data_IF_922975042055
#
_entry.id   IF_922975042055
#
_cell.length_a   1.000
_cell.length_b   1.000
_cell.length_c   1.000
_cell.angle_alpha   90.00
_cell.angle_beta   90.00
_cell.angle_gamma   90.00
#
_symmetry.space_group_name_H-M   'P 1'
#
loop_
_entity.id
_entity.type
_entity.pdbx_description
1 polymer ?
#
# COMPACT_ATOMS: atom_id res chain seq x y z
N UNK A 1 -13.42 8.63 5.75
CA UNK A 1 -14.46 8.02 5.23
C UNK A 1 -14.96 7.11 5.56
N UNK A 2 -16.06 6.27 4.60
CA UNK A 2 -17.20 5.03 5.90
C UNK A 2 -16.08 3.95 5.17
N UNK A 3 -15.00 4.01 4.23
CA UNK A 3 -14.45 2.34 3.79
C UNK A 3 -12.90 2.53 3.64
N UNK A 4 -12.02 1.71 3.70
CA UNK A 4 -10.56 1.70 3.95
C UNK A 4 -10.15 2.19 4.56
N UNK A 5 -10.60 2.12 5.83
CA UNK A 5 -9.94 3.39 7.34
C UNK A 5 -8.20 2.83 7.46
N UNK A 6 -7.22 3.09 7.91
CA UNK A 6 -5.91 3.21 7.75
C UNK A 6 -5.39 2.63 6.52
N UNK A 7 -6.11 2.48 5.42
CA UNK A 7 -4.84 1.88 4.32
C UNK A 7 -4.74 3.68 3.58
N UNK A 8 -3.75 3.36 2.62
CA UNK A 8 -2.69 4.38 2.07
C UNK A 8 -2.84 3.97 0.93
N UNK A 9 -2.94 5.47 -0.44
CA UNK A 9 -3.18 4.92 -1.69
C UNK A 9 -2.00 5.96 -2.18
N UNK A 10 -1.30 5.52 -3.19
CA UNK A 10 -0.97 6.60 -3.95
C UNK A 10 -1.13 8.06 -4.87
N UNK A 11 -0.45 8.77 -5.22
CA UNK A 11 -0.84 9.91 -5.81
C UNK A 11 -1.61 9.41 -7.37
N UNK A 12 -2.43 9.61 -7.58
CA UNK A 12 -3.23 9.18 -8.61
C UNK A 12 -2.84 10.19 -10.08
N UNK A 13 -1.92 9.87 -11.16
CA UNK A 13 -1.45 11.04 -11.50
C UNK A 13 -1.68 10.44 -13.19
N UNK A 14 -2.32 9.65 -13.21
CA UNK A 14 -2.87 8.80 -14.96
C UNK A 14 -4.46 8.86 -15.11
N UNK A 15 -4.91 8.92 -16.22
CA UNK A 15 -6.35 9.05 -16.62
C UNK A 15 -7.02 7.80 -16.21
N UNK A 16 -8.15 8.21 -16.54
CA UNK A 16 -9.08 6.97 -15.85
C UNK A 16 -9.15 6.06 -16.64
N UNK A 17 -8.99 4.71 -16.27
CA UNK A 17 -8.63 3.29 -16.41
C UNK A 17 -10.08 3.01 -16.92
N UNK A 18 -11.13 3.12 -17.29
CA UNK A 18 -12.50 2.72 -17.19
C UNK A 18 -13.29 4.14 -18.23
N UNK A 19 -14.24 3.70 -19.17
CA UNK A 19 -14.65 2.76 -20.26
C UNK A 19 -13.66 3.29 -21.46
N UNK A 20 -12.92 2.36 -22.10
CA UNK A 20 -12.59 2.28 -23.30
C UNK A 20 -13.17 1.27 -24.56
N UNK A 21 -12.99 1.99 -25.43
CA UNK A 21 -13.51 0.68 -26.88
C UNK A 21 -12.33 0.00 -26.99
N UNK A 22 -12.39 -1.31 -26.96
CA UNK A 22 -11.74 -2.57 -26.83
C UNK A 22 -10.49 -1.93 -28.41
N UNK A 23 -9.31 -2.52 -28.19
CA UNK A 23 -8.34 -2.12 -28.74
C UNK A 23 -7.89 -0.92 -29.62
N UNK A 24 -8.62 0.24 -28.82
CA UNK A 24 -8.54 1.78 -29.01
C UNK A 24 -7.63 2.44 -27.56
N UNK A 25 -6.98 3.67 -27.45
CA UNK A 25 -7.31 4.64 -26.65
C UNK A 25 -8.46 5.10 -26.41
N UNK A 26 -9.25 5.69 -27.06
CA UNK A 26 -10.70 6.02 -27.01
C UNK A 26 -11.31 5.91 -26.28
N UNK A 27 -12.20 6.59 -24.93
CA UNK A 27 -13.03 6.39 -23.96
C UNK A 27 -14.13 5.96 -24.76
N UNK A 28 -14.74 5.49 -24.61
CA UNK A 28 -16.32 4.59 -25.30
C UNK A 28 -17.29 5.58 -24.70
N UNK A 29 -17.54 7.37 -25.41
CA UNK A 29 -18.72 7.57 -25.88
C UNK A 29 -19.78 6.87 -26.34
N UNK A 30 -21.02 7.06 -26.02
CA UNK A 30 -21.88 6.95 -26.14
C UNK A 30 -22.56 5.31 -26.49
N UNK A 31 -22.37 4.45 -25.76
CA UNK A 31 -22.80 2.98 -25.35
C UNK A 31 -24.13 3.14 -24.83
N UNK A 32 -25.08 4.09 -25.18
CA UNK A 32 -26.37 3.79 -24.70
C UNK A 32 -26.40 3.77 -23.30
N UNK A 33 -25.57 3.62 -22.44
CA UNK A 33 -25.24 3.43 -21.29
C UNK A 33 -24.81 4.33 -20.36
N UNK A 34 -24.06 5.43 -21.30
CA UNK A 34 -23.51 6.79 -20.35
C UNK A 34 -22.93 6.60 -19.32
N UNK A 35 -21.71 5.70 -19.30
CA UNK A 35 -20.56 5.52 -18.28
C UNK A 35 -19.66 6.50 -18.33
N UNK A 36 -19.38 7.10 -17.39
CA UNK A 36 -18.45 8.50 -17.33
C UNK A 36 -17.11 7.53 -17.55
N UNK A 37 -15.66 8.50 -17.78
CA UNK A 37 -14.78 7.60 -17.37
C UNK A 37 -14.74 7.91 -15.96
N UNK A 38 -13.78 6.57 -15.15
CA UNK A 38 -13.71 6.59 -13.71
C UNK A 38 -12.28 5.81 -13.74
N UNK A 39 -12.07 5.94 -11.70
CA UNK A 39 -10.71 5.07 -11.68
C UNK A 39 -11.66 3.95 -11.20
N UNK A 40 -11.89 2.70 -11.62
CA UNK A 40 -12.33 1.60 -10.94
C UNK A 40 -11.57 0.95 -10.41
N UNK A 41 -10.18 1.20 -11.05
CA UNK A 41 -8.91 -0.25 -10.93
C UNK A 41 -8.16 0.32 -9.45
N UNK A 42 -8.14 0.22 -8.42
CA UNK A 42 -7.19 1.03 -7.38
C UNK A 42 -6.46 -0.27 -6.60
N UNK A 43 -5.37 0.74 -6.40
CA UNK A 43 -4.08 -0.62 -5.45
C UNK A 43 -4.55 0.65 -4.52
N UNK A 44 -4.61 -0.28 -3.06
CA UNK A 44 -4.47 0.31 -1.71
C UNK A 44 -3.54 -0.17 -0.58
N UNK A 45 -2.76 -0.27 0.19
CA UNK A 45 -2.07 -0.98 0.79
C UNK A 45 -2.36 -0.01 2.46
N UNK A 46 -1.43 -1.30 3.20
CA UNK A 46 -1.82 -1.00 4.80
C UNK A 46 -0.72 -1.83 5.30
N UNK A 47 0.10 -1.90 6.04
CA UNK A 47 1.29 -2.19 6.76
C UNK A 47 1.21 -1.75 8.13
N UNK A 48 1.47 -2.70 9.39
CA UNK A 48 1.89 -2.79 10.80
C UNK A 48 3.40 -2.90 10.78
N UNK A 49 3.63 -3.75 10.58
CA UNK A 49 5.35 -4.24 10.68
C UNK A 49 6.16 -3.78 9.97
N UNK A 50 5.84 -3.45 8.44
CA UNK A 50 7.03 -2.82 7.56
C UNK A 50 6.44 -1.15 6.85
N UNK A 51 8.21 -1.04 7.07
CA UNK A 51 7.66 0.61 6.63
C UNK A 51 7.71 0.00 4.96
N UNK A 52 6.61 0.74 3.78
CA UNK A 52 6.81 0.24 2.55
C UNK A 52 6.29 1.89 2.12
N UNK A 53 7.51 1.87 0.92
CA UNK A 53 7.64 2.99 0.12
C UNK A 53 6.95 2.50 -1.53
N UNK A 54 6.16 3.25 -1.92
CA UNK A 54 5.50 3.48 -3.45
C UNK A 54 6.59 4.22 -4.29
N UNK A 55 7.27 2.98 -5.41
CA UNK A 55 7.60 3.89 -6.28
C UNK A 55 7.35 4.47 -7.24
N UNK A 56 6.47 3.96 -7.68
CA UNK A 56 5.21 4.47 -8.66
C UNK A 56 3.58 3.50 -8.65
N UNK A 57 3.04 4.61 -9.45
CA UNK A 57 1.77 4.11 -9.41
C UNK A 57 1.32 4.71 -11.22
N UNK A 58 0.74 3.87 -11.66
CA UNK A 58 0.45 4.07 -13.40
C UNK A 58 -0.19 3.56 -13.90
N UNK A 59 -0.85 3.07 -14.67
CA UNK A 59 -1.29 2.26 -15.82
C UNK A 59 -0.85 1.77 -16.88
N UNK A 60 -1.21 0.86 -17.62
CA UNK A 60 -0.44 0.66 -18.76
C UNK A 60 -0.98 0.89 -19.74
N UNK A 61 -0.61 1.48 -20.83
CA UNK A 61 -1.22 2.65 -21.66
C UNK A 61 -0.76 1.37 -23.51
N UNK A 62 0.26 0.27 -23.52
CA UNK A 62 0.01 -0.51 -24.48
C UNK A 62 -0.75 -1.52 -24.46
N UNK A 63 -1.78 -1.82 -23.50
CA UNK A 63 -2.50 -2.96 -23.58
C UNK A 63 -4.09 -2.28 -23.44
N UNK A 64 -4.68 -3.02 -24.72
CA UNK A 64 -5.77 -2.46 -25.24
C UNK A 64 -7.33 -3.17 -25.34
N UNK A 65 -6.97 -4.64 -25.06
CA UNK A 65 -7.43 -5.84 -25.18
C UNK A 65 -9.18 -5.74 -24.09
N UNK A 66 -8.82 -4.77 -23.46
CA UNK A 66 -10.02 -4.80 -22.57
C UNK A 66 -10.66 -2.99 -22.76
N UNK A 67 -11.95 -3.26 -22.12
CA UNK A 67 -12.34 -1.52 -21.88
C UNK A 67 -12.05 -1.06 -20.69
N UNK A 68 -10.88 -2.12 -19.92
CA UNK A 68 -10.27 -1.42 -18.71
C UNK A 68 -8.46 -1.25 -19.40
N UNK A 69 -8.02 -0.07 -19.08
CA UNK A 69 -6.25 -0.37 -18.46
C UNK A 69 -5.48 -1.13 -17.49
N UNK A 70 -4.69 -1.82 -17.75
CA UNK A 70 -4.85 -2.00 -16.41
C UNK A 70 -3.66 -1.38 -15.14
N UNK A 71 -3.58 -1.60 -14.22
CA UNK A 71 -3.15 -0.70 -12.96
C UNK A 71 -2.35 -1.33 -12.43
N UNK A 72 -1.05 -0.79 -12.21
CA UNK A 72 0.53 -1.41 -11.32
C UNK A 72 0.97 -0.69 -10.65
N UNK A 73 0.85 -1.11 -9.54
CA UNK A 73 2.37 0.01 -8.73
C UNK A 73 3.33 -1.04 -7.95
N UNK A 74 4.43 -0.51 -7.67
CA UNK A 74 5.70 -1.00 -7.76
C UNK A 74 5.79 -0.86 -6.08
N UNK A 75 6.43 -1.43 -5.00
CA UNK A 75 6.65 -1.10 -3.74
C UNK A 75 8.03 -1.56 -3.57
N UNK A 76 9.15 -0.98 -2.57
CA UNK A 76 9.95 -1.20 -1.85
C UNK A 76 9.02 -1.30 -0.41
N UNK A 77 9.71 -2.13 -0.11
CA UNK A 77 8.99 -3.11 1.39
C UNK A 77 10.46 -3.65 2.34
N UNK A 78 10.17 -2.80 3.21
CA UNK A 78 10.98 -3.24 4.23
C UNK A 78 10.13 -3.75 5.44
N UNK A 79 11.18 -5.32 5.72
CA UNK A 79 10.20 -5.46 7.01
C UNK A 79 11.03 -5.90 8.24
N UNK A 80 10.25 -5.26 9.19
CA UNK A 80 11.19 -6.13 10.66
C UNK A 80 10.77 -7.26 10.83
N UNK A 81 12.24 -8.08 11.11
CA UNK A 81 12.19 -9.53 11.66
C UNK A 81 13.07 -9.35 12.45
N UNK A 82 12.41 -9.78 13.81
CA UNK A 82 12.78 -9.79 15.23
C UNK A 82 12.87 -11.04 15.26
N UNK A 83 14.57 -11.38 16.03
CA UNK A 83 15.01 -12.59 16.47
C UNK A 83 14.77 -12.68 17.73
N UNK A 84 13.39 -13.78 18.01
CA UNK A 84 13.44 -14.09 19.20
C UNK A 84 14.01 -14.37 20.69
N UNK A 85 15.58 -14.96 20.43
CA UNK A 85 16.62 -15.56 21.14
C UNK A 85 16.94 -14.11 21.55
N UNK A 86 17.49 -12.87 20.31
CA UNK A 86 17.90 -12.10 20.60
C UNK A 86 17.31 -10.99 21.60
N UNK A 87 15.90 -11.00 21.26
CA UNK A 87 14.67 -10.19 22.23
C UNK A 87 14.71 -10.73 23.20
N UNK A 88 14.78 -12.03 23.59
CA UNK A 88 14.81 -12.70 25.19
C UNK A 88 15.40 -12.13 25.80
N UNK A 89 16.98 -12.14 25.15
CA UNK A 89 18.42 -11.97 25.91
C UNK A 89 18.30 -10.55 26.70
N UNK A 90 18.04 -9.42 25.31
CA UNK A 90 17.50 -7.84 25.53
C UNK A 90 16.59 -7.63 26.86
N UNK A 91 15.54 -8.09 26.61
CA UNK A 91 14.64 -8.51 27.83
C UNK A 91 15.16 -9.24 29.17
N UNK A 92 15.62 -9.64 29.57
CA UNK A 92 16.53 -10.26 30.47
C UNK A 92 17.26 -9.43 31.29
N UNK A 93 17.98 -8.98 30.38
CA UNK A 93 19.67 -8.08 30.58
C UNK A 93 18.76 -6.55 31.02
N UNK A 94 17.58 -5.87 30.43
CA UNK A 94 16.76 -4.60 30.60
C UNK A 94 16.52 -5.14 32.31
N UNK A 95 15.38 -5.94 32.33
CA UNK A 95 14.89 -6.46 33.61
C UNK A 95 15.73 -6.25 35.10
N UNK A 96 16.75 -7.07 34.88
CA UNK A 96 17.68 -7.16 35.50
C UNK A 96 18.25 -5.54 36.13
N UNK A 97 18.45 -4.93 34.99
CA UNK A 97 19.52 -3.53 35.37
C UNK A 97 18.03 -2.38 35.98
N UNK A 98 17.07 -2.82 35.34
CA UNK A 98 15.71 -2.53 36.31
C UNK A 98 15.48 -2.78 37.60
N UNK A 99 15.94 -3.48 38.06
CA UNK A 99 15.98 -4.75 39.04
C UNK A 99 16.78 -3.53 40.28
N UNK A 100 17.95 -4.13 39.89
CA UNK A 100 19.08 -3.45 40.53
C UNK A 100 19.26 -1.97 40.48
N UNK A 101 18.32 -1.11 39.49
CA UNK A 101 18.30 0.62 39.68
C UNK A 101 17.10 0.60 40.82
N UNK A 102 16.09 -0.37 41.01
CA UNK A 102 15.33 0.01 42.10
C UNK A 102 15.92 -0.09 43.56
N UNK A 103 16.31 -1.12 43.40
CA UNK A 103 16.89 -1.29 45.07
C UNK A 103 18.35 -0.06 45.55
N UNK A 104 18.65 0.24 44.82
CA UNK A 104 19.63 1.18 44.91
C UNK A 104 18.77 2.94 45.25
N UNK A 105 17.53 2.82 44.02
CA UNK A 105 17.04 3.76 44.55
C UNK A 105 16.13 4.16 45.91
N UNK A 106 15.64 2.86 46.64
CA UNK A 106 15.39 2.87 47.90
C UNK A 106 16.25 2.92 49.45
N UNK A 107 17.57 2.86 49.32
CA UNK A 107 18.84 3.39 49.98
C UNK A 107 19.03 4.69 50.22
#
# INVERSE_FOLDING_TARGET
GRVFENFQEGDITFPPTFKYIPDTNQYATGDGKNRMPAWCDRILWRAQNAEVRQRWYRREESLMASDHKPVVAYFDVSLRVTDPDKQAKVFEEISSKITDSSLESTR
#
